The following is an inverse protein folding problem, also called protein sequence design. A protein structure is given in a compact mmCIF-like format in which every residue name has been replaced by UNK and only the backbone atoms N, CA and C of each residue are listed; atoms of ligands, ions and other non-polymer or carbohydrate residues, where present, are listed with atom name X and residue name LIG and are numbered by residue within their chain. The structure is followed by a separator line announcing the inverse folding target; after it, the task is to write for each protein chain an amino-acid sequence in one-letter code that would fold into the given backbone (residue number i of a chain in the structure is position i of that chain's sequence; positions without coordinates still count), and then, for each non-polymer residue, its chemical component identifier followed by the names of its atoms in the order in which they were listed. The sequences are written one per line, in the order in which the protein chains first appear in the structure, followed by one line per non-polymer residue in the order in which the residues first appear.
data_IF_079791167545
#
_entry.id   IF_079791167545
#
_cell.length_a   1.000
_cell.length_b   1.000
_cell.length_c   1.000
_cell.angle_alpha   90.00
_cell.angle_beta   90.00
_cell.angle_gamma   90.00
#
_symmetry.space_group_name_H-M   'P 1'
#
loop_
_entity.id
_entity.type
_entity.pdbx_description
1 polymer ?
#
# COMPACT_ATOMS: atom_id res chain seq x y z
N UNK A 1 18.60 14.11 7.01
CA UNK A 1 19.17 13.68 6.23
C UNK A 1 19.56 14.40 4.97
N UNK A 2 20.17 14.99 4.66
CA UNK A 2 19.87 16.08 3.85
C UNK A 2 20.39 15.13 2.20
N UNK A 3 19.54 15.48 1.75
CA UNK A 3 19.25 14.85 -0.20
C UNK A 3 19.97 16.06 -0.16
N UNK A 4 21.31 14.91 -0.86
CA UNK A 4 22.55 16.20 -1.84
C UNK A 4 22.19 15.99 -3.18
N UNK A 5 21.33 17.03 -3.47
CA UNK A 5 20.89 17.30 -5.22
C UNK A 5 22.25 18.12 -5.56
N UNK A 6 22.88 16.77 -6.08
CA UNK A 6 24.04 17.39 -7.24
C UNK A 6 23.42 18.34 -8.49
N UNK A 7 23.54 19.26 -8.94
CA UNK A 7 22.83 20.18 -10.39
C UNK A 7 23.16 19.43 -11.41
N UNK A 8 22.51 19.04 -12.26
CA UNK A 8 22.98 18.71 -13.61
C UNK A 8 23.62 19.20 -14.23
N UNK A 9 24.15 20.75 -13.92
CA UNK A 9 25.05 21.53 -14.89
C UNK A 9 26.48 21.55 -14.20
N UNK A 10 26.90 20.73 -12.79
CA UNK A 10 27.76 20.48 -12.10
C UNK A 10 28.74 19.33 -12.81
N UNK A 11 27.08 18.58 -13.37
CA UNK A 11 27.96 17.18 -13.94
C UNK A 11 28.34 17.29 -15.30
N UNK A 12 27.87 18.34 -15.73
CA UNK A 12 28.26 18.84 -17.42
C UNK A 12 29.34 19.17 -17.41
N UNK A 13 30.04 19.98 -16.41
CA UNK A 13 31.38 21.21 -16.23
C UNK A 13 32.43 19.92 -15.69
N UNK A 14 32.30 18.82 -15.67
CA UNK A 14 33.67 17.74 -15.45
C UNK A 14 33.80 16.78 -16.52
N UNK A 15 34.62 16.83 -17.14
CA UNK A 15 35.78 16.16 -17.66
C UNK A 15 35.73 15.00 -18.12
N UNK A 16 35.06 14.35 -16.90
CA UNK A 16 34.88 12.68 -16.84
C UNK A 16 33.12 12.39 -16.20
N UNK A 17 32.77 13.09 -17.54
CA UNK A 17 30.89 12.30 -17.60
C UNK A 17 31.54 10.63 -17.91
N UNK A 18 31.82 9.97 -16.56
CA UNK A 18 31.95 8.57 -16.78
C UNK A 18 30.07 8.35 -16.85
N UNK A 19 30.02 7.42 -17.66
CA UNK A 19 28.16 7.04 -17.17
C UNK A 19 28.12 5.93 -16.48
N UNK A 20 29.27 5.52 -15.89
CA UNK A 20 29.13 4.83 -14.43
C UNK A 20 28.79 6.27 -13.16
N UNK A 21 29.14 6.95 -13.17
CA UNK A 21 28.28 8.44 -11.86
C UNK A 21 27.36 8.73 -12.47
N UNK A 22 26.29 8.57 -13.74
CA UNK A 22 24.89 9.28 -13.93
C UNK A 22 23.95 7.83 -13.62
N UNK A 23 24.42 6.67 -13.11
CA UNK A 23 23.66 5.73 -12.85
C UNK A 23 23.92 4.72 -11.50
N UNK A 24 24.65 5.19 -10.67
CA UNK A 24 25.29 4.44 -9.92
C UNK A 24 24.46 4.84 -8.46
N UNK A 25 23.68 5.72 -8.68
CA UNK A 25 23.45 6.63 -7.67
C UNK A 25 21.65 6.52 -7.26
N UNK A 26 21.23 5.30 -8.16
CA UNK A 26 19.39 5.55 -8.74
C UNK A 26 19.46 3.88 -9.01
N UNK A 27 19.03 3.40 -7.57
CA UNK A 27 18.04 1.87 -7.48
C UNK A 27 17.17 2.86 -7.48
N UNK A 28 15.75 2.34 -7.92
CA UNK A 28 14.64 2.39 -7.42
C UNK A 28 14.31 2.14 -6.28
N UNK A 29 14.65 2.92 -5.26
CA UNK A 29 15.26 2.72 -3.83
C UNK A 29 13.67 2.03 -2.79
N UNK A 30 13.79 0.97 -2.57
CA UNK A 30 12.85 0.52 -1.67
C UNK A 30 12.41 1.44 -0.37
N UNK A 31 13.87 2.33 -0.08
CA UNK A 31 13.63 3.10 0.78
C UNK A 31 12.31 4.15 0.25
N UNK A 32 11.42 4.45 -0.88
CA UNK A 32 10.63 5.21 -1.20
C UNK A 32 9.79 4.68 -0.20
N UNK A 33 9.46 3.64 -0.48
CA UNK A 33 8.64 2.13 0.14
C UNK A 33 8.23 1.89 1.39
N UNK A 34 9.73 2.15 2.13
CA UNK A 34 9.97 2.01 3.21
C UNK A 34 8.79 2.63 4.29
N UNK A 35 7.87 3.48 3.77
CA UNK A 35 6.62 4.42 4.60
C UNK A 35 5.53 3.30 4.20
N UNK A 36 6.07 2.29 3.58
CA UNK A 36 4.82 0.88 3.44
C UNK A 36 4.73 0.05 4.88
N UNK A 37 5.67 0.06 5.67
CA UNK A 37 5.99 -1.35 6.85
C UNK A 37 5.89 -0.63 7.98
N UNK A 38 5.71 0.64 7.99
CA UNK A 38 5.08 1.49 9.17
C UNK A 38 3.63 1.33 9.65
N UNK A 39 3.91 1.03 10.84
CA UNK A 39 2.40 1.02 11.80
C UNK A 39 1.69 2.79 10.93
N UNK A 40 0.58 2.50 11.30
CA UNK A 40 -0.10 3.53 11.32
C UNK A 40 -0.27 5.24 12.43
N UNK A 41 0.36 4.43 13.56
CA UNK A 41 1.21 5.37 14.36
C UNK A 41 2.58 6.10 14.26
N UNK A 42 2.86 5.22 13.39
CA UNK A 42 4.28 5.32 12.73
C UNK A 42 4.46 6.51 11.56
N UNK A 43 3.20 6.00 11.19
CA UNK A 43 3.35 7.45 9.61
C UNK A 43 3.01 8.98 10.05
N UNK A 44 2.56 8.69 10.59
CA UNK A 44 1.91 10.34 11.19
C UNK A 44 1.25 10.20 12.78
N UNK A 45 1.93 10.34 13.67
CA UNK A 45 1.44 10.32 15.02
C UNK A 45 0.18 10.85 15.60
N UNK A 46 0.09 12.66 14.78
CA UNK A 46 -0.45 13.48 14.82
C UNK A 46 -1.86 12.82 14.66
N UNK A 47 -2.28 12.54 13.48
CA UNK A 47 -3.07 12.10 12.75
C UNK A 47 -3.84 10.98 13.20
N UNK A 48 -3.17 9.77 14.02
CA UNK A 48 -3.29 8.59 14.36
C UNK A 48 -4.16 9.16 15.85
N UNK A 49 -2.96 10.21 16.36
CA UNK A 49 -4.46 10.71 17.78
C UNK A 49 -5.08 11.26 17.95
N UNK A 50 -5.29 12.25 16.64
CA UNK A 50 -6.45 12.25 16.55
C UNK A 50 -7.74 11.76 15.99
N UNK A 51 -7.16 11.01 15.30
CA UNK A 51 -8.22 9.45 14.54
C UNK A 51 -8.47 8.56 16.23
N UNK A 52 -8.03 7.90 16.65
CA UNK A 52 -8.19 7.77 18.14
C UNK A 52 -8.76 8.12 18.92
N UNK A 53 -8.49 9.27 19.28
CA UNK A 53 -9.15 10.17 20.27
C UNK A 53 -10.65 10.47 20.01
N UNK A 54 -11.27 10.38 18.17
CA UNK A 54 -12.59 10.45 17.83
C UNK A 54 -13.19 9.13 17.89
N UNK A 55 -12.33 7.89 17.90
CA UNK A 55 -12.55 6.71 18.01
C UNK A 55 -13.29 6.06 19.32
N UNK A 56 -12.10 6.71 20.16
CA UNK A 56 -12.24 6.30 21.53
C UNK A 56 -13.46 7.55 22.21
N UNK A 57 -13.23 8.45 22.14
CA UNK A 57 -14.12 9.57 22.56
C UNK A 57 -15.63 9.77 22.05
N UNK A 58 -16.00 9.10 20.93
CA UNK A 58 -17.10 9.36 20.31
C UNK A 58 -17.63 8.14 19.71
N UNK A 59 -16.76 7.21 18.71
CA UNK A 59 -17.38 6.23 18.42
C UNK A 59 -17.70 4.98 18.76
N UNK A 60 -16.64 4.69 19.93
CA UNK A 60 -17.23 3.71 20.45
C UNK A 60 -18.10 3.98 21.90
N UNK A 61 -18.58 4.66 22.11
CA UNK A 61 -19.92 5.02 22.95
C UNK A 61 -20.64 4.98 21.90
N UNK A 62 -20.68 5.57 21.08
CA UNK A 62 -22.07 5.62 19.78
C UNK A 62 -22.19 4.04 19.66
N UNK A 63 -21.25 3.15 19.36
CA UNK A 63 -21.49 1.57 19.13
C UNK A 63 -22.46 0.88 20.35
N UNK A 64 -21.64 1.49 21.54
CA UNK A 64 -22.42 0.87 22.53
C UNK A 64 -23.81 1.30 22.84
N UNK A 65 -23.23 2.65 22.71
CA UNK A 65 -25.67 3.03 22.49
C UNK A 65 -26.22 2.49 21.76
N UNK A 66 -25.40 1.85 20.50
CA UNK A 66 -26.22 1.24 19.53
C UNK A 66 -27.02 -0.24 20.15
N UNK A 67 -25.34 -0.62 20.45
CA UNK A 67 -25.82 -2.10 21.30
C UNK A 67 -26.73 -2.08 21.98
N UNK A 68 -26.50 -0.91 22.74
CA UNK A 68 -27.90 -1.19 23.84
C UNK A 68 -29.48 -1.32 23.34
N UNK A 69 -29.83 -0.72 22.38
CA UNK A 69 -31.05 -0.82 21.82
C UNK A 69 -31.35 -1.76 21.10
N UNK A 70 -29.92 -1.91 20.25
CA UNK A 70 -30.62 -3.76 19.47
C UNK A 70 -30.52 -4.22 20.28
N UNK A 71 -29.70 -4.66 21.51
CA UNK A 71 -30.65 -5.62 22.54
C UNK A 71 -31.68 -5.19 23.10
N UNK A 72 -32.24 -4.42 23.47
CA UNK A 72 -33.84 -4.56 24.00
C UNK A 72 -34.68 -5.13 22.80
N UNK A 73 -34.38 -4.76 21.45
CA UNK A 73 -35.05 -4.88 20.20
C UNK A 73 -35.18 -6.82 20.07
N UNK A 74 -33.55 -7.18 20.58
CA UNK A 74 -34.00 -8.61 20.19
C UNK A 74 -33.89 -9.33 21.34
N UNK A 75 -34.00 -9.15 22.44
CA UNK A 75 -34.91 -9.45 23.84
C UNK A 75 -36.26 -9.36 23.60
N UNK A 76 -36.87 -8.51 23.09
CA UNK A 76 -38.26 -8.28 22.61
C UNK A 76 -38.65 -9.15 21.83
N UNK A 77 -37.65 -9.16 20.22
CA UNK A 77 -38.27 -10.55 20.01
C UNK A 77 -38.54 -11.58 20.61
N UNK A 78 -37.66 -12.06 20.95
CA UNK A 78 -36.90 -13.90 21.48
C UNK A 78 -38.35 -13.67 22.28
N UNK A 79 -38.55 -12.56 23.47
CA UNK A 79 -40.08 -13.08 24.17
C UNK A 79 -41.10 -12.95 23.53
N UNK A 80 -41.18 -12.42 22.64
CA UNK A 80 -42.34 -12.60 21.50
C UNK A 80 -42.89 -14.21 20.88
N UNK A 81 -41.61 -14.63 20.70
CA UNK A 81 -41.09 -15.84 19.81
C UNK A 81 -41.29 -17.27 21.21
N UNK A 82 -40.89 -16.56 22.17
CA UNK A 82 -41.11 -17.39 23.19
C UNK A 82 -42.65 -17.89 23.81
N UNK A 83 -43.26 -16.56 23.83
CA UNK A 83 -44.54 -16.06 24.37
C UNK A 83 -45.43 -17.01 23.41
N UNK A 84 -45.43 -17.03 21.95
CA UNK A 84 -45.96 -17.46 20.76
C UNK A 84 -45.92 -18.90 20.15
N UNK A 85 -45.02 -19.49 21.56
CA UNK A 85 -44.56 -20.67 21.39
C UNK A 85 -45.46 -21.21 22.70
N UNK A 86 -45.85 -20.75 23.14
CA UNK A 86 -46.26 -21.92 24.67
C UNK A 86 -45.22 -21.40 25.63
N UNK A 87 -44.18 -21.28 25.61
CA UNK A 87 -43.12 -21.45 26.45
C UNK A 87 -43.18 -20.13 27.52
N UNK A 88 -42.21 -20.53 28.57
CA UNK A 88 -42.12 -19.36 29.33
C UNK A 88 -40.32 -19.20 29.13
N UNK A 89 -40.06 -17.73 29.02
CA UNK A 89 -38.93 -17.38 29.00
C UNK A 89 -37.67 -18.04 30.50
N UNK A 90 -36.97 -18.65 29.63
CA UNK A 90 -35.81 -19.22 30.23
C UNK A 90 -34.49 -18.78 30.30
N UNK A 91 -33.77 -18.17 31.65
CA UNK A 91 -32.75 -18.32 31.26
C UNK A 91 -31.20 -18.96 30.78
N UNK A 92 -31.87 -20.26 30.21
CA UNK A 92 -30.90 -20.76 29.37
C UNK A 92 -31.48 -20.41 27.89
N UNK A 93 -32.78 -20.12 27.48
CA UNK A 93 -32.95 -19.18 26.48
C UNK A 93 -32.40 -17.87 26.35
N UNK A 94 -31.99 -17.08 27.13
CA UNK A 94 -31.20 -15.76 27.36
C UNK A 94 -29.89 -15.54 27.24
N UNK A 95 -29.61 -16.87 27.76
CA UNK A 95 -28.21 -16.68 28.12
C UNK A 95 -26.68 -16.49 26.75
N UNK A 96 -27.54 -17.49 25.45
CA UNK A 96 -26.69 -17.20 24.28
C UNK A 96 -26.48 -15.69 23.89
N UNK A 97 -27.91 -15.51 24.27
CA UNK A 97 -27.95 -14.06 23.35
C UNK A 97 -27.35 -12.91 24.34
N UNK A 98 -27.06 -12.89 25.30
CA UNK A 98 -26.27 -12.81 26.74
C UNK A 98 -25.02 -12.39 26.24
N UNK A 99 -24.42 -13.67 26.08
CA UNK A 99 -22.92 -13.90 25.45
C UNK A 99 -22.87 -13.17 24.76
N UNK A 100 -23.33 -13.73 23.06
CA UNK A 100 -22.87 -12.91 22.03
C UNK A 100 -22.79 -11.43 22.30
N UNK A 101 -24.04 -10.60 22.87
CA UNK A 101 -23.83 -9.40 23.60
C UNK A 101 -22.61 -8.71 24.03
N UNK A 102 -22.09 -9.26 25.06
CA UNK A 102 -20.78 -9.31 25.94
C UNK A 102 -19.79 -9.38 24.65
N UNK A 103 -19.47 -10.60 23.88
CA UNK A 103 -18.31 -10.39 22.75
C UNK A 103 -18.36 -9.57 22.43
N UNK A 104 -19.76 -8.72 21.10
CA UNK A 104 -19.77 -7.46 20.64
C UNK A 104 -19.17 -6.21 21.45
N UNK A 105 -19.98 -6.08 22.56
CA UNK A 105 -19.47 -5.24 23.21
C UNK A 105 -17.49 -4.90 23.54
N UNK A 106 -16.97 -6.56 23.62
CA UNK A 106 -15.49 -6.78 23.58
C UNK A 106 -14.82 -6.22 22.45
N UNK A 107 -15.25 -6.53 21.60
CA UNK A 107 -15.13 -6.24 19.97
C UNK A 107 -14.89 -4.90 19.71
N UNK A 108 -16.11 -3.71 20.26
CA UNK A 108 -16.44 -2.40 19.72
C UNK A 108 -15.10 -1.91 20.40
N UNK A 109 -14.55 -2.21 21.86
CA UNK A 109 -13.61 -1.31 22.54
C UNK A 109 -12.02 -2.09 22.05
N UNK A 110 -12.27 -2.69 21.21
CA UNK A 110 -11.06 -3.54 20.92
C UNK A 110 -10.75 -3.22 19.20
N UNK A 111 -11.74 -2.51 18.38
CA UNK A 111 -11.51 -2.56 17.22
C UNK A 111 -10.13 -2.18 16.11
N UNK A 112 -9.74 -0.99 16.84
CA UNK A 112 -8.51 -0.47 16.82
C UNK A 112 -7.46 -1.46 16.57
N UNK A 113 -7.03 -2.59 17.62
CA UNK A 113 -6.60 -3.38 17.77
C UNK A 113 -6.53 -4.29 16.27
N UNK A 114 -7.37 -4.50 16.09
CA UNK A 114 -8.19 -5.62 14.77
C UNK A 114 -7.71 -4.89 13.82
N UNK A 115 -7.45 -3.60 13.14
CA UNK A 115 -7.19 -2.53 12.61
C UNK A 115 -5.79 -2.53 12.21
N UNK A 116 -4.82 -2.54 13.18
CA UNK A 116 -3.64 -2.43 13.54
C UNK A 116 -3.35 -3.64 13.16
N UNK A 117 -3.94 -5.01 13.66
CA UNK A 117 -3.27 -6.11 13.59
C UNK A 117 -3.40 -6.87 12.08
N UNK A 118 -4.55 -6.44 10.68
CA UNK A 118 -4.60 -6.65 9.55
C UNK A 118 -2.98 -5.94 9.03
N UNK A 119 -3.02 -4.87 9.37
CA UNK A 119 -1.89 -3.62 8.85
C UNK A 119 -0.70 -4.06 8.91
N UNK A 120 -0.62 -5.03 10.58
CA UNK A 120 0.83 -5.27 10.64
C UNK A 120 0.99 -6.70 9.90
N UNK A 121 -0.12 -7.41 9.76
CA UNK A 121 0.19 -9.05 8.96
C UNK A 121 1.23 -8.37 7.21
N UNK A 122 0.24 -7.22 7.12
CA UNK A 122 0.60 -6.88 5.37
C UNK A 122 1.96 -6.57 5.32
N UNK A 123 2.65 -5.54 6.80
CA UNK A 123 3.86 -4.97 7.08
C UNK A 123 4.70 -6.00 7.00
N UNK A 124 4.28 -6.65 7.49
CA UNK A 124 5.12 -8.49 7.47
C UNK A 124 5.71 -9.18 6.26
N UNK A 125 4.43 -9.38 5.51
CA UNK A 125 4.77 -9.67 4.00
C UNK A 125 5.79 -8.83 3.30
N UNK A 126 5.29 -7.80 3.39
CA UNK A 126 6.16 -6.68 2.97
C UNK A 126 7.95 -6.70 3.21
N UNK A 127 8.03 -6.78 4.55
CA UNK A 127 9.05 -6.98 4.93
C UNK A 127 10.05 -8.39 4.62
N UNK A 128 9.38 -9.42 4.26
CA UNK A 128 9.66 -11.21 4.17
C UNK A 128 9.90 -11.12 2.45
N UNK A 129 9.16 -10.21 1.71
CA UNK A 129 9.48 -9.82 0.21
C UNK A 129 10.20 -9.10 0.04
N UNK A 130 10.43 -7.64 0.48
CA UNK A 130 12.15 -6.90 0.57
C UNK A 130 13.21 -7.60 0.68
N UNK A 131 13.11 -9.00 1.94
CA UNK A 131 14.15 -9.87 2.35
C UNK A 131 14.49 -10.53 0.68
N UNK A 132 13.65 -11.09 0.06
CA UNK A 132 13.85 -12.36 -0.71
C UNK A 132 14.31 -11.19 -2.28
N UNK A 133 13.72 -10.05 -2.51
CA UNK A 133 14.28 -8.83 -3.12
C UNK A 133 15.54 -8.31 -3.25
N UNK A 134 15.95 -8.61 -1.76
CA UNK A 134 17.46 -7.43 -1.71
C UNK A 134 18.53 -8.82 -1.85
N UNK A 135 18.23 -10.21 -1.77
CA UNK A 135 18.84 -11.30 -1.85
C UNK A 135 18.81 -11.74 -3.42
N UNK A 136 18.01 -11.22 -4.01
CA UNK A 136 17.50 -11.20 -5.72
C UNK A 136 18.57 -11.44 -6.63
N UNK A 137 19.46 -10.15 -5.98
CA UNK A 137 20.33 -9.87 -6.32
C UNK A 137 20.53 -9.99 -8.26
N UNK A 138 19.75 -8.60 -8.89
CA UNK A 138 20.19 -7.77 -9.72
C UNK A 138 21.21 -7.01 -9.84
N UNK A 139 22.57 -7.04 -10.17
CA UNK A 139 23.96 -6.62 -9.67
C UNK A 139 23.83 -5.67 -11.30
N UNK A 140 23.56 -4.59 -11.06
CA UNK A 140 23.56 -3.78 -12.17
C UNK A 140 24.88 -3.39 -12.46
N UNK A 141 25.16 -4.16 -13.91
CA UNK A 141 26.38 -3.78 -14.48
C UNK A 141 25.56 -2.09 -15.34
N UNK A 142 26.30 -1.25 -14.64
CA UNK A 142 26.09 0.28 -15.61
C UNK A 142 27.24 -0.46 -16.80
N UNK A 143 25.99 0.02 -17.71
CA UNK A 143 26.64 -0.03 -19.21
C UNK A 143 27.38 0.97 -19.68
N UNK A 144 28.98 0.67 -19.17
CA UNK A 144 30.05 1.44 -19.41
C UNK A 144 30.38 1.61 -20.84
N UNK A 145 30.07 2.43 -21.63
CA UNK A 145 30.63 2.65 -23.44
C UNK A 145 29.57 2.23 -23.99
N UNK A 146 28.69 3.75 -24.00
CA UNK A 146 27.71 4.13 -25.28
C UNK A 146 28.96 5.37 -25.93
N UNK A 147 29.70 4.95 -26.63
CA UNK A 147 30.63 6.02 -27.27
C UNK A 147 29.74 6.85 -28.61
N UNK A 148 29.00 7.61 -28.44
CA UNK A 148 28.55 8.44 -29.75
C UNK A 148 29.27 9.03 -30.22
N UNK A 149 29.46 8.49 -31.62
CA UNK A 149 30.54 8.61 -32.29
C UNK A 149 30.08 10.42 -32.87
N UNK A 150 30.76 11.40 -32.88
CA UNK A 150 30.32 12.87 -32.86
C UNK A 150 29.28 13.64 -31.86
N UNK A 151 29.63 15.10 -32.01
CA UNK A 151 29.20 15.67 -31.21
C UNK A 151 27.91 15.64 -30.87
N UNK A 152 26.98 15.34 -32.25
CA UNK A 152 25.77 15.63 -32.57
C UNK A 152 25.02 14.34 -32.11
N UNK A 153 25.51 13.27 -31.64
CA UNK A 153 24.98 12.13 -31.47
C UNK A 153 25.05 12.25 -29.10
N UNK A 154 25.92 12.21 -29.17
CA UNK A 154 26.38 12.77 -27.52
C UNK A 154 25.13 13.94 -27.15
N UNK A 155 25.14 14.76 -27.51
CA UNK A 155 23.91 15.61 -27.29
C UNK A 155 22.31 15.16 -27.60
N UNK A 156 22.40 14.06 -28.53
CA UNK A 156 21.11 13.26 -28.65
C UNK A 156 20.86 12.35 -27.38
N UNK A 157 22.02 11.57 -26.90
CA UNK A 157 22.12 10.82 -25.50
C UNK A 157 21.68 11.40 -24.59
N UNK A 158 22.76 12.73 -24.22
CA UNK A 158 22.20 13.55 -23.29
C UNK A 158 20.94 14.00 -22.89
N UNK A 159 20.20 14.36 -24.01
CA UNK A 159 18.63 14.82 -24.19
C UNK A 159 17.69 13.52 -23.63
N UNK A 160 18.36 12.47 -23.97
CA UNK A 160 17.34 10.76 -23.55
C UNK A 160 17.52 10.83 -22.34
N UNK A 161 19.00 10.85 -21.89
CA UNK A 161 19.27 10.54 -20.35
C UNK A 161 18.26 11.65 -19.47
N UNK A 162 18.62 12.69 -19.65
CA UNK A 162 17.69 14.12 -19.12
C UNK A 162 16.28 13.58 -18.76
N UNK A 163 15.54 13.34 -20.15
CA UNK A 163 14.23 12.65 -19.94
C UNK A 163 13.82 12.18 -19.34
N UNK A 164 14.99 10.51 -19.21
CA UNK A 164 14.78 9.32 -18.38
C UNK A 164 15.02 9.66 -16.74
N UNK A 165 15.75 10.27 -16.60
CA UNK A 165 16.40 11.20 -15.15
C UNK A 165 14.67 11.81 -14.80
N UNK A 166 13.96 12.46 -15.23
CA UNK A 166 12.65 13.29 -15.12
C UNK A 166 11.51 12.13 -15.03
N UNK A 167 11.47 11.53 -15.83
CA UNK A 167 10.09 10.41 -15.71
C UNK A 167 10.53 9.98 -14.26
N UNK A 168 11.97 9.26 -14.17
CA UNK A 168 11.78 8.81 -12.51
C UNK A 168 11.88 9.53 -11.54
N UNK A 169 12.37 10.86 -11.44
CA UNK A 169 11.59 11.68 -10.90
C UNK A 169 10.90 11.75 -10.20
N UNK A 170 9.66 11.85 -11.38
CA UNK A 170 8.07 11.03 -11.49
C UNK A 170 7.65 10.60 -10.93
N UNK A 171 7.95 8.96 -11.09
CA UNK A 171 7.00 7.82 -11.07
C UNK A 171 7.64 7.64 -8.98
N UNK A 172 8.90 8.21 -8.70
CA UNK A 172 8.66 8.19 -6.81
C UNK A 172 7.78 8.97 -6.77
N UNK A 173 7.62 10.43 -7.29
CA UNK A 173 6.36 11.17 -6.36
C UNK A 173 4.80 10.39 -6.70
N UNK A 174 4.73 9.72 -7.51
CA UNK A 174 3.94 9.06 -7.95
C UNK A 174 3.63 8.07 -6.71
N UNK A 175 4.51 7.60 -6.70
CA UNK A 175 4.59 5.91 -5.35
C UNK A 175 4.18 7.16 -3.97
N UNK A 176 4.66 7.90 -3.63
CA UNK A 176 4.91 8.41 -2.11
C UNK A 176 3.16 8.73 -1.98
N UNK A 177 2.87 9.94 -3.25
CA UNK A 177 1.50 9.87 -3.56
C UNK A 177 1.08 8.87 -3.06
N UNK A 178 0.98 8.03 -3.83
CA UNK A 178 -0.51 6.71 -3.85
C UNK A 178 0.07 6.50 -2.27
N UNK A 179 1.04 6.25 -1.59
CA UNK A 179 1.18 5.72 -0.43
C UNK A 179 0.58 6.37 0.69
N UNK A 180 0.46 7.77 0.49
CA UNK A 180 -0.03 8.56 1.74
C UNK A 180 -1.63 8.39 1.21
N UNK A 181 -1.89 8.82 -0.02
CA UNK A 181 -3.80 8.37 0.06
C UNK A 181 -3.95 7.13 0.32
N UNK A 182 -3.16 5.95 0.45
CA UNK A 182 -3.97 4.94 1.22
C UNK A 182 -3.80 4.76 2.42
N UNK A 183 -2.78 5.56 3.05
CA UNK A 183 -2.89 6.11 4.65
C UNK A 183 -4.27 6.81 4.88
N UNK A 184 -4.50 8.10 4.39
CA UNK A 184 -5.64 8.93 4.46
C UNK A 184 -6.95 8.45 4.73
N UNK A 185 -7.39 7.33 3.74
CA UNK A 185 -7.93 6.32 2.94
C UNK A 185 -8.52 4.94 4.31
N UNK A 186 -6.83 4.70 5.18
CA UNK A 186 -7.39 3.83 5.96
C UNK A 186 -7.46 4.61 7.29
N UNK A 187 -7.17 5.77 8.08
CA UNK A 187 -7.40 6.82 9.03
C UNK A 187 -8.58 6.88 8.82
N UNK A 188 -9.15 6.99 7.85
CA UNK A 188 -10.78 7.44 7.55
C UNK A 188 -11.53 6.61 7.84
N UNK A 189 -11.31 5.45 7.87
CA UNK A 189 -12.08 3.63 8.07
C UNK A 189 -12.05 3.89 9.76
N UNK A 190 -10.74 4.20 10.47
CA UNK A 190 -10.46 3.81 11.45
C UNK A 190 -11.81 4.35 12.82
N UNK A 191 -12.09 5.46 12.79
CA UNK A 191 -13.59 5.79 13.58
C UNK A 191 -14.71 5.17 13.45
N UNK A 192 -14.95 4.57 12.09
CA UNK A 192 -16.21 3.97 11.75
C UNK A 192 -16.12 2.60 12.53
N UNK A 193 -14.66 1.61 12.74
CA UNK A 193 -14.31 0.50 12.82
C UNK A 193 -15.36 0.01 14.20
N UNK A 194 -15.49 0.92 15.25
CA UNK A 194 -15.78 -0.08 16.22
C UNK A 194 -18.09 0.27 15.80
N UNK A 195 -18.51 0.81 15.03
CA UNK A 195 -19.34 0.71 15.05
C UNK A 195 -19.75 -0.46 13.64
N UNK A 196 -19.08 -0.51 12.46
CA UNK A 196 -19.38 -1.43 11.45
C UNK A 196 -18.40 -2.90 11.49
N UNK A 197 -17.32 -2.98 12.35
CA UNK A 197 -16.87 -4.59 12.65
C UNK A 197 -17.80 -5.60 13.10
N UNK A 198 -18.41 -4.86 14.23
CA UNK A 198 -19.25 -5.71 15.23
C UNK A 198 -20.48 -6.36 14.40
N UNK A 199 -20.78 -5.51 13.89
CA UNK A 199 -22.40 -6.18 12.83
C UNK A 199 -21.83 -7.39 12.16
N UNK A 200 -20.50 -7.97 11.62
CA UNK A 200 -20.45 -9.24 11.61
C UNK A 200 -20.91 -10.45 12.24
N UNK A 201 -21.20 -10.50 13.86
CA UNK A 201 -21.49 -11.07 14.33
C UNK A 201 -23.55 -10.90 14.84
N UNK A 202 -24.14 -10.52 13.94
CA UNK A 202 -25.40 -10.47 13.58
C UNK A 202 -25.29 -11.00 12.10
N UNK A 203 -26.48 -11.98 11.63
CA UNK A 203 -26.95 -12.79 10.70
C UNK A 203 -27.67 -11.82 9.58
N UNK A 204 -28.49 -10.66 10.03
CA UNK A 204 -28.95 -9.59 9.32
C UNK A 204 -28.06 -8.70 8.58
N UNK A 205 -26.98 -8.07 9.71
CA UNK A 205 -25.90 -7.18 9.02
C UNK A 205 -24.70 -7.54 9.51
N UNK A 206 -24.70 -9.09 8.81
CA UNK A 206 -22.98 -9.68 8.79
C UNK A 206 -22.63 -9.18 7.65
N UNK A 207 -23.20 -9.48 6.43
CA UNK A 207 -22.75 -8.71 4.67
C UNK A 207 -21.77 -6.95 4.95
N UNK A 208 -22.20 -6.05 5.96
CA UNK A 208 -21.84 -4.84 6.55
C UNK A 208 -20.69 -5.06 6.80
N UNK A 209 -20.56 -5.46 8.15
CA UNK A 209 -19.35 -6.07 8.94
C UNK A 209 -18.21 -6.65 8.10
N UNK A 210 -18.78 -7.72 7.55
CA UNK A 210 -17.63 -8.45 6.64
C UNK A 210 -16.84 -7.47 5.19
N UNK A 211 -18.19 -6.96 4.77
CA UNK A 211 -17.80 -6.00 3.34
C UNK A 211 -16.74 -4.73 4.23
N UNK A 212 -16.75 -4.50 5.32
CA UNK A 212 -15.79 -3.21 5.96
C UNK A 212 -14.82 -3.74 6.13
N UNK A 213 -14.47 -5.08 6.96
CA UNK A 213 -12.92 -5.75 6.89
C UNK A 213 -12.56 -6.11 5.34
N UNK A 214 -13.37 -6.00 4.43
CA UNK A 214 -13.14 -6.67 3.39
C UNK A 214 -12.03 -5.67 3.00
N UNK A 215 -12.90 -4.33 3.03
CA UNK A 215 -12.51 -2.97 2.90
C UNK A 215 -11.03 -2.69 3.17
N UNK A 216 -10.92 -2.96 4.65
CA UNK A 216 -9.68 -2.66 5.04
C UNK A 216 -8.67 -3.60 4.71
N UNK A 217 -8.71 -4.91 4.36
CA UNK A 217 -7.86 -5.72 3.91
C UNK A 217 -7.53 -5.44 2.41
N UNK A 218 -8.39 -4.74 2.15
CA UNK A 218 -8.26 -4.24 0.09
C UNK A 218 -6.70 -3.49 0.33
N UNK A 219 -7.03 -2.20 1.46
CA UNK A 219 -5.77 -1.36 1.52
C UNK A 219 -4.89 -2.06 1.93
N UNK A 220 -4.68 -2.90 2.95
CA UNK A 220 -3.98 -3.85 3.46
C UNK A 220 -2.58 -4.45 2.04
N UNK A 221 -3.48 -4.98 1.14
CA UNK A 221 -2.85 -5.67 0.29
C UNK A 221 -2.57 -5.11 -0.89
N UNK A 222 -3.20 -3.51 -0.87
CA UNK A 222 -3.01 -2.83 -1.81
C UNK A 222 -1.33 -2.35 -1.70
N UNK A 223 -1.21 -1.99 -0.32
CA UNK A 223 0.40 -1.79 0.25
C UNK A 223 1.41 -2.75 -0.81
N UNK A 224 0.86 -4.44 0.08
CA UNK A 224 1.52 -5.36 -0.78
C UNK A 224 2.19 -5.31 -2.31
N UNK A 225 0.77 -4.88 -3.02
CA UNK A 225 0.76 -4.68 -4.29
C UNK A 225 2.15 -3.67 -4.45
N UNK A 226 1.83 -2.40 -4.12
CA UNK A 226 2.66 -1.36 -4.31
C UNK A 226 4.27 -1.73 -4.23
N UNK A 227 4.31 -2.38 -3.20
CA UNK A 227 5.69 -2.72 -3.28
C UNK A 227 5.89 -4.25 -4.11
N UNK A 228 5.43 -4.99 -4.10
CA UNK A 228 5.62 -5.84 -5.80
C UNK A 228 6.13 -5.30 -6.71
N UNK A 229 5.11 -4.13 -7.23
CA UNK A 229 5.44 -3.52 -8.74
C UNK A 229 6.42 -2.89 -8.30
N UNK A 230 6.56 -2.29 -7.18
CA UNK A 230 8.37 -1.26 -7.47
C UNK A 230 9.36 -2.49 -7.42
N UNK A 231 9.30 -3.64 -6.91
CA UNK A 231 10.52 -4.59 -6.50
C UNK A 231 10.93 -5.24 -7.68
N UNK A 232 9.68 -5.29 -9.06
CA UNK A 232 9.46 -5.73 -10.12
C UNK A 232 10.19 -4.79 -10.88
N UNK A 233 10.74 -3.58 -11.02
CA UNK A 233 11.17 -2.62 -12.22
C UNK A 233 12.78 -3.27 -11.97
N UNK A 234 13.57 -3.13 -11.07
CA UNK A 234 15.11 -3.35 -11.60
C UNK A 234 15.32 -4.72 -12.43
N UNK A 235 14.43 -5.85 -12.08
CA UNK A 235 14.32 -7.15 -13.36
C UNK A 235 13.99 -6.86 -14.65
N UNK A 236 13.07 -5.75 -14.68
CA UNK A 236 12.55 -5.83 -16.05
C UNK A 236 13.80 -4.82 -16.60
N UNK A 237 14.06 -3.91 -16.12
CA UNK A 237 15.42 -3.06 -16.74
C UNK A 237 16.79 -3.89 -17.06
N UNK A 238 17.01 -5.12 -15.91
CA UNK A 238 18.14 -5.70 -16.09
C UNK A 238 18.29 -6.78 -17.63
N UNK A 239 16.75 -6.91 -17.58
CA UNK A 239 16.56 -8.03 -18.95
C UNK A 239 16.86 -7.29 -20.43
N UNK A 240 16.30 -6.04 -20.41
CA UNK A 240 16.57 -4.98 -21.54
C UNK A 240 18.42 -4.69 -21.76
N UNK A 241 19.15 -4.72 -20.60
CA UNK A 241 20.87 -4.39 -20.59
C UNK A 241 21.39 -5.84 -21.24
N UNK A 242 20.85 -6.79 -21.23
CA UNK A 242 22.19 -8.04 -21.44
C UNK A 242 22.12 -7.98 -22.98
N UNK A 243 20.96 -7.75 -23.30
CA UNK A 243 21.18 -7.58 -25.31
C UNK A 243 22.12 -6.53 -25.73
N UNK A 244 22.62 -5.71 -24.67
CA UNK A 244 23.59 -4.58 -25.56
C UNK A 244 24.96 -4.53 -24.96
N UNK A 245 25.33 -5.87 -24.36
CA UNK A 245 26.76 -6.03 -24.01
C UNK A 245 27.90 -6.36 -25.23
N UNK A 246 26.61 -7.20 -26.12
CA UNK A 246 27.86 -7.77 -27.23
C UNK A 246 28.11 -6.37 -28.34
N UNK A 247 28.03 -5.27 -28.28
CA UNK A 247 29.12 -4.23 -28.99
C UNK A 247 27.95 -3.22 -29.52
N UNK A 248 26.54 -2.79 -28.58
CA UNK A 248 26.02 -2.22 -29.54
C UNK A 248 25.96 -0.98 -30.31
N UNK A 249 25.52 -1.13 -31.48
CA UNK A 249 25.88 0.64 -32.41
C UNK A 249 24.32 1.98 -31.79
N UNK A 250 24.58 3.01 -31.99
CA UNK A 250 23.85 4.19 -31.63
C UNK A 250 22.35 3.67 -31.95
N UNK A 251 21.72 2.94 -33.10
CA UNK A 251 20.63 2.50 -33.32
C UNK A 251 20.03 1.62 -31.76
N UNK A 252 21.05 0.61 -31.27
CA UNK A 252 20.38 -0.15 -30.17
C UNK A 252 20.31 0.41 -28.64
N UNK A 253 21.54 1.22 -28.44
CA UNK A 253 21.47 2.33 -27.57
C UNK A 253 20.19 3.31 -27.48
N UNK A 254 19.47 3.63 -28.45
CA UNK A 254 18.84 4.10 -28.53
C UNK A 254 17.49 3.96 -28.13
N UNK A 255 17.25 1.97 -28.71
CA UNK A 255 16.64 1.07 -28.68
C UNK A 255 16.04 1.07 -27.22
N UNK A 256 17.27 0.91 -26.04
CA UNK A 256 17.28 0.83 -24.76
C UNK A 256 16.67 1.64 -24.02
N UNK A 257 17.17 2.55 -24.60
CA UNK A 257 16.37 3.84 -23.50
C UNK A 257 14.62 4.09 -24.22
N UNK A 258 14.80 3.77 -25.40
CA UNK A 258 13.21 4.07 -25.49
C UNK A 258 12.41 2.99 -25.00
N UNK A 259 12.85 1.59 -24.53
CA UNK A 259 12.57 0.44 -23.70
C UNK A 259 12.45 1.07 -22.38
N UNK A 260 13.42 1.08 -21.73
CA UNK A 260 13.08 2.11 -20.44
C UNK A 260 12.14 3.14 -20.13
N UNK A 261 12.09 4.25 -21.28
CA UNK A 261 10.59 4.83 -20.65
C UNK A 261 9.13 4.51 -21.04
N UNK A 262 9.08 3.50 -21.85
CA UNK A 262 7.98 2.41 -22.05
C UNK A 262 7.60 2.06 -20.54
N UNK A 263 8.83 1.41 -19.66
CA UNK A 263 8.86 0.71 -18.61
C UNK A 263 8.14 1.46 -18.01
N UNK A 264 8.69 2.92 -17.74
CA UNK A 264 9.03 3.82 -16.68
C UNK A 264 7.03 4.11 -16.74
N UNK A 265 6.36 4.39 -17.86
CA UNK A 265 4.65 4.21 -18.14
C UNK A 265 4.01 3.20 -17.64
N UNK A 266 4.70 2.30 -17.67
CA UNK A 266 3.71 0.84 -17.57
C UNK A 266 3.74 0.48 -16.04
N UNK A 267 4.97 1.19 -15.13
CA UNK A 267 5.11 0.81 -13.78
C UNK A 267 3.83 2.18 -13.42
N UNK A 268 3.51 3.26 -13.85
CA UNK A 268 3.02 4.54 -13.68
C UNK A 268 1.36 3.34 -13.74
N UNK A 269 1.12 3.21 -14.82
CA UNK A 269 0.06 2.50 -14.92
C UNK A 269 -0.12 1.30 -14.18
N UNK A 270 0.28 0.64 -13.68
CA UNK A 270 0.06 -0.88 -13.15
C UNK A 270 0.05 -0.18 -11.57
N UNK A 271 0.77 0.91 -10.78
CA UNK A 271 0.44 1.78 -9.59
C UNK A 271 -0.64 2.35 -9.42
N UNK A 272 -1.20 2.43 -10.84
CA UNK A 272 -2.79 3.73 -10.18
C UNK A 272 -3.59 2.36 -10.34
N UNK A 273 -3.32 1.19 -11.28
CA UNK A 273 -4.55 -0.22 -11.36
C UNK A 273 -4.07 -0.87 -10.41
N UNK A 274 -3.07 -1.01 -8.87
CA UNK A 274 -3.10 -1.53 -7.98
C UNK A 274 -4.10 -1.60 -7.13
N UNK A 275 -5.04 -0.55 -6.72
CA UNK A 275 -6.18 -0.32 -5.64
C UNK A 275 -6.85 -1.17 -6.59
N UNK A 276 -7.34 -1.38 -7.93
CA UNK A 276 -8.69 -2.15 -8.57
C UNK A 276 -7.86 -3.44 -8.99
N UNK A 277 -6.84 -4.09 -8.55
CA UNK A 277 -6.31 -5.52 -8.55
C UNK A 277 -6.23 -5.82 -7.20
N UNK A 278 -6.03 -4.86 -6.29
CA UNK A 278 -6.34 -5.22 -4.82
C UNK A 278 -7.82 -5.45 -4.58
N UNK A 279 -8.63 -5.05 -5.41
CA UNK A 279 -9.97 -5.34 -4.85
C UNK A 279 -10.55 -6.57 -5.75
N UNK A 280 -9.91 -6.72 -6.59
CA UNK A 280 -10.64 -8.15 -7.46
C UNK A 280 -10.03 -9.29 -6.80
N UNK A 281 -8.54 -9.52 -6.43
CA UNK A 281 -8.02 -10.52 -5.31
C UNK A 281 -9.24 -10.50 -3.89
N UNK A 282 -10.02 -9.66 -3.55
CA UNK A 282 -10.55 -10.14 -2.34
C UNK A 282 -12.62 -10.09 -2.81
N UNK A 283 -12.32 -10.35 -4.22
CA UNK A 283 -13.60 -10.88 -4.56
C UNK A 283 -14.54 -9.50 -4.65
N UNK A 284 -14.47 -8.27 -4.76
CA UNK A 284 -15.21 -7.10 -4.65
C UNK A 284 -14.56 -6.03 -6.09
#
# INVERSE_FOLDING_TARGET
MMMNFTSPFVFLASEKVSSDSLFEGFQVDLESTASLVKSLADFNPTVWSYMTAITKGIMQPLGVAILAVVLVLEFSKMAKKIANSGGAMTFEAMAPMIVSYIMVAVVITNTTVIVEAIIALASYVIEQVAGLVTNGGANYDTISGIKGSGIVGKMIIGFFAILIWLVRMASIMVVNILITIRFIQLYLMIPFAPVTIPTFLSDDWRSVGIGYLKNIMVYAVQGILIFLIVSLVPLFESAGKIAVSNGAGVMESLAIMFGGLVQAILLIIALVGSQRTARSILGM
#
